data_IF_906604188795
#
_entry.id   IF_906604188795
#
_cell.length_a   1.000
_cell.length_b   1.000
_cell.length_c   1.000
_cell.angle_alpha   90.00
_cell.angle_beta   90.00
_cell.angle_gamma   90.00
#
_symmetry.space_group_name_H-M   'P 1'
#
loop_
_entity.id
_entity.type
_entity.pdbx_description
1 polymer ?
#
# COMPACT_ATOMS: atom_id res chain seq x y z
N UNK A 1 34.50 6.73 28.60
CA UNK A 1 33.49 5.60 27.46
C UNK A 1 32.30 6.16 26.55
N UNK A 2 32.76 5.57 25.81
CA UNK A 2 32.13 6.18 23.88
C UNK A 2 30.63 5.40 24.00
N UNK A 3 30.22 6.81 23.64
CA UNK A 3 28.68 6.20 23.69
C UNK A 3 28.01 6.09 22.61
N UNK A 4 27.49 4.53 22.59
CA UNK A 4 26.72 3.89 22.14
C UNK A 4 25.83 5.22 20.43
N UNK A 5 26.40 4.64 19.35
CA UNK A 5 25.48 5.40 18.08
C UNK A 5 24.91 4.30 17.64
N UNK A 6 23.57 4.62 18.15
CA UNK A 6 22.43 3.87 17.82
C UNK A 6 21.86 4.05 16.36
N UNK A 7 21.76 3.64 15.18
CA UNK A 7 20.98 3.56 14.03
C UNK A 7 19.93 4.37 14.08
N UNK A 8 19.61 5.39 13.94
CA UNK A 8 18.25 6.43 13.84
C UNK A 8 18.08 5.80 12.56
N UNK A 9 17.56 5.18 11.83
CA UNK A 9 17.30 5.42 10.39
C UNK A 9 15.96 5.47 10.11
N UNK A 10 14.89 6.51 11.32
CA UNK A 10 13.74 6.48 11.36
C UNK A 10 13.43 7.92 11.28
N UNK A 11 14.42 8.75 11.47
CA UNK A 11 13.99 10.30 11.52
C UNK A 11 13.91 11.49 11.10
N UNK A 12 13.53 10.92 9.28
CA UNK A 12 13.01 11.94 8.72
C UNK A 12 11.40 12.63 8.87
N UNK A 13 11.45 13.66 9.48
CA UNK A 13 10.35 14.36 10.28
C UNK A 13 9.40 14.14 8.44
N UNK A 14 8.39 13.37 8.84
CA UNK A 14 7.46 13.28 7.82
C UNK A 14 6.42 14.48 8.35
N UNK A 15 6.45 15.06 6.95
CA UNK A 15 5.55 16.12 7.33
C UNK A 15 3.83 16.54 7.59
N UNK A 16 3.80 16.33 8.98
CA UNK A 16 2.54 16.62 9.62
C UNK A 16 1.16 16.67 9.03
N UNK A 17 1.17 16.11 7.56
CA UNK A 17 -0.33 16.31 6.99
C UNK A 17 -1.39 15.45 7.09
N UNK A 18 -0.95 14.36 7.90
CA UNK A 18 -2.36 13.09 8.01
C UNK A 18 -2.15 12.53 9.67
N UNK A 19 -1.12 13.00 10.85
CA UNK A 19 -0.73 12.13 11.78
C UNK A 19 -1.67 11.50 13.13
N UNK A 20 -3.16 11.77 12.72
CA UNK A 20 -4.24 10.99 13.49
C UNK A 20 -4.49 10.07 12.24
N UNK A 21 -4.70 10.18 11.33
CA UNK A 21 -5.09 9.63 9.74
C UNK A 21 -4.16 8.16 9.79
N UNK A 22 -2.81 8.68 10.25
CA UNK A 22 -1.89 7.41 9.55
C UNK A 22 -1.96 6.36 10.10
N UNK A 23 -1.89 6.07 11.55
CA UNK A 23 -2.03 5.08 11.55
C UNK A 23 -3.65 4.14 11.59
N UNK A 24 -4.35 5.18 11.16
CA UNK A 24 -5.84 4.36 10.90
C UNK A 24 -5.42 3.83 9.26
N UNK A 25 -4.95 4.85 8.30
CA UNK A 25 -4.43 4.12 6.83
C UNK A 25 -3.45 2.87 6.84
N UNK A 26 -2.27 2.63 7.80
CA UNK A 26 -1.57 1.61 8.51
C UNK A 26 -2.55 0.22 8.58
N UNK A 27 -3.43 0.62 9.13
CA UNK A 27 -4.57 -0.84 9.59
C UNK A 27 -5.39 -1.00 9.04
N UNK A 28 -5.90 -0.08 8.17
CA UNK A 28 -6.41 -0.67 6.79
C UNK A 28 -6.03 -1.55 5.66
N UNK A 29 -4.97 -0.51 5.09
CA UNK A 29 -3.59 -1.64 4.37
C UNK A 29 -3.44 -2.84 5.02
N UNK A 30 -3.00 -2.87 6.50
CA UNK A 30 -2.81 -4.39 6.81
C UNK A 30 -3.88 -5.06 6.87
N UNK A 31 -5.24 -4.57 7.47
CA UNK A 31 -6.62 -5.26 7.53
C UNK A 31 -6.17 -6.07 5.82
N UNK A 32 -6.46 -5.13 4.87
CA UNK A 32 -6.63 -5.68 3.45
C UNK A 32 -5.38 -6.71 3.43
N UNK A 33 -4.22 -6.72 3.83
CA UNK A 33 -3.27 -7.77 3.43
C UNK A 33 -3.49 -9.08 4.15
N UNK A 34 -4.20 -8.75 5.46
CA UNK A 34 -4.86 -10.32 6.04
C UNK A 34 -5.76 -11.08 5.28
N UNK A 35 -6.92 -9.94 4.68
CA UNK A 35 -8.04 -10.42 4.10
C UNK A 35 -7.72 -11.06 2.55
N UNK A 36 -6.16 -10.55 1.99
CA UNK A 36 -5.89 -11.53 1.04
C UNK A 36 -5.84 -13.34 1.07
N UNK A 37 -6.16 -13.72 2.64
CA UNK A 37 -5.85 -15.42 2.67
C UNK A 37 -7.79 -15.59 3.46
N UNK A 38 -8.39 -14.55 3.47
CA UNK A 38 -9.63 -14.72 3.57
C UNK A 38 -10.83 -15.17 2.15
N UNK A 39 -10.75 -16.53 1.99
CA UNK A 39 -11.98 -16.30 0.90
C UNK A 39 -13.55 -15.91 0.77
N UNK A 40 -13.33 -15.16 1.67
CA UNK A 40 -14.62 -14.19 1.80
C UNK A 40 -14.62 -13.01 1.38
N UNK A 41 -13.49 -12.15 1.69
CA UNK A 41 -12.71 -10.67 1.30
C UNK A 41 -11.67 -10.17 0.90
N UNK A 42 -10.83 -11.95 -0.35
CA UNK A 42 -9.84 -11.76 -1.38
C UNK A 42 -10.39 -11.00 -2.56
N UNK A 43 -11.76 -11.31 -2.79
CA UNK A 43 -11.67 -10.13 -3.99
C UNK A 43 -11.96 -8.96 -3.49
N UNK A 44 -12.60 -7.96 -2.17
CA UNK A 44 -12.52 -6.87 -2.26
C UNK A 44 -11.11 -6.43 -2.03
N UNK A 45 -10.29 -7.09 -1.24
CA UNK A 45 -8.73 -7.25 -1.07
C UNK A 45 -8.05 -6.77 -2.13
N UNK A 46 -8.42 -7.50 -2.93
CA UNK A 46 -7.78 -7.44 -4.74
C UNK A 46 -8.24 -6.21 -5.22
N UNK A 47 -9.39 -5.64 -5.18
CA UNK A 47 -10.10 -4.99 -5.56
C UNK A 47 -9.42 -3.16 -5.08
N UNK A 48 -9.26 -3.56 -4.13
CA UNK A 48 -8.61 -2.36 -3.02
C UNK A 48 -7.07 -2.32 -3.57
N UNK A 49 -6.32 -2.96 -3.59
CA UNK A 49 -4.83 -3.03 -3.93
C UNK A 49 -5.02 -2.62 -5.48
N UNK A 50 -5.73 -2.67 -6.43
CA UNK A 50 -5.63 -2.25 -7.76
C UNK A 50 -5.92 -0.89 -8.02
N UNK A 51 -7.22 -0.83 -7.02
CA UNK A 51 -8.35 0.70 -6.76
C UNK A 51 -6.93 1.94 -6.43
N UNK A 52 -7.71 3.03 -6.65
CA UNK A 52 -7.47 4.45 -5.85
C UNK A 52 -7.39 4.69 -4.53
N UNK A 53 -7.95 3.24 -4.13
CA UNK A 53 -8.29 3.11 -2.65
C UNK A 53 -6.72 3.01 -1.62
N UNK A 54 -6.10 2.09 -2.42
CA UNK A 54 -4.80 1.57 -2.18
C UNK A 54 -3.72 3.06 -2.32
N UNK A 55 -4.32 3.38 -3.18
CA UNK A 55 -3.61 5.06 -3.78
C UNK A 55 -3.44 6.27 -2.68
N UNK A 56 -4.41 6.35 -2.24
CA UNK A 56 -5.22 7.37 -1.41
C UNK A 56 -4.65 6.46 0.25
N UNK A 57 -4.78 5.45 0.87
CA UNK A 57 -4.15 4.96 1.78
C UNK A 57 -3.14 4.67 2.09
N UNK A 58 -2.06 4.95 1.21
CA UNK A 58 -0.76 4.85 0.64
C UNK A 58 -0.21 6.16 1.19
N UNK A 59 -0.76 7.28 0.69
CA UNK A 59 -0.30 8.80 0.75
C UNK A 59 -0.53 8.95 2.23
N UNK A 60 -1.49 8.61 2.83
CA UNK A 60 -2.08 9.02 4.24
C UNK A 60 -1.37 8.22 4.78
N UNK A 61 -0.88 7.14 5.05
CA UNK A 61 0.27 6.10 5.75
C UNK A 61 1.43 6.44 5.46
N UNK A 62 1.81 7.50 4.50
CA UNK A 62 3.09 7.72 4.59
C UNK A 62 4.49 6.82 3.33
N UNK A 63 3.33 5.73 3.00
CA UNK A 63 4.27 4.79 2.05
C UNK A 63 4.33 5.46 0.37
N UNK A 64 5.67 5.76 0.14
CA UNK A 64 6.32 6.26 -0.87
C UNK A 64 5.97 5.89 -1.96
N UNK A 65 5.89 6.03 -3.22
CA UNK A 65 5.98 5.52 -4.76
C UNK A 65 6.49 4.05 -5.05
N UNK A 66 7.42 3.68 -3.88
CA UNK A 66 8.66 3.16 -4.45
C UNK A 66 8.68 1.55 -3.52
N UNK A 67 8.17 2.44 -1.94
CA UNK A 67 7.67 1.19 -1.71
C UNK A 67 6.25 0.52 -1.88
N UNK A 68 5.39 1.58 -2.30
CA UNK A 68 3.94 0.83 -2.78
C UNK A 68 4.00 -0.67 -3.80
N UNK A 69 4.95 -0.12 -4.66
CA UNK A 69 5.15 -1.02 -5.79
C UNK A 69 6.13 -2.20 -5.04
N UNK A 70 6.91 -2.23 -4.11
CA UNK A 70 7.53 -3.30 -3.23
C UNK A 70 5.98 -3.76 -2.63
N UNK A 71 5.39 -3.33 -1.99
CA UNK A 71 4.14 -3.82 -1.16
C UNK A 71 3.78 -4.73 -2.06
N UNK A 72 3.02 -4.00 -3.12
CA UNK A 72 2.06 -5.13 -4.46
C UNK A 72 2.64 -6.17 -4.99
N UNK A 73 4.08 -6.42 -4.69
CA UNK A 73 4.96 -7.39 -5.29
C UNK A 73 4.91 -8.48 -4.85
N UNK A 74 4.96 -7.99 -3.44
CA UNK A 74 4.98 -9.01 -2.62
C UNK A 74 3.64 -9.73 -2.18
N UNK A 75 2.53 -8.82 -2.42
CA UNK A 75 0.85 -9.62 -2.83
C UNK A 75 0.86 -10.66 -3.65
N UNK A 76 1.96 -9.76 -5.21
CA UNK A 76 1.36 -10.64 -6.13
C UNK A 76 1.78 -12.18 -6.05
N UNK A 77 3.25 -12.09 -5.56
CA UNK A 77 4.31 -13.34 -4.72
C UNK A 77 3.41 -14.11 -4.16
N UNK A 78 2.48 -13.89 -2.73
CA UNK A 78 1.89 -14.19 -1.94
C UNK A 78 0.86 -15.18 -2.43
N UNK A 79 0.05 -14.79 -3.11
CA UNK A 79 -1.22 -15.06 -3.35
C UNK A 79 -1.05 -16.73 -4.29
N UNK A 80 -1.46 -17.91 -4.35
CA UNK A 80 -2.15 -18.70 -4.77
C UNK A 80 -2.86 -18.24 -5.93
N UNK A 81 -2.75 -18.51 -7.23
CA UNK A 81 -3.62 -18.64 -8.59
C UNK A 81 -4.45 -17.65 -9.05
N UNK A 82 -4.37 -16.52 -8.26
CA UNK A 82 -5.18 -15.16 -9.25
C UNK A 82 -4.27 -14.01 -9.18
N UNK A 83 -3.54 -13.87 -10.40
CA UNK A 83 -2.98 -12.83 -10.46
C UNK A 83 -3.72 -11.09 -10.50
N UNK A 84 -3.03 -10.39 -9.27
CA UNK A 84 -3.22 -8.91 -9.49
C UNK A 84 -2.99 -8.53 -11.54
N UNK A 85 -3.88 -8.06 -11.89
CA UNK A 85 -3.74 -7.56 -13.15
C UNK A 85 -3.36 -6.36 -13.07
N UNK A 86 -1.93 -5.82 -14.16
CA UNK A 86 -1.42 -4.75 -13.67
C UNK A 86 -2.73 -3.40 -13.99
N UNK A 87 -2.38 -2.69 -13.79
CA UNK A 87 -3.26 -1.34 -14.04
C UNK A 87 -2.90 -1.12 -15.62
N UNK A 88 -4.27 -0.84 -16.29
CA UNK A 88 -4.02 -0.70 -17.81
C UNK A 88 -4.04 0.98 -17.65
N UNK A 89 -3.29 1.82 -18.04
CA UNK A 89 -4.24 3.28 -18.46
C UNK A 89 -5.27 3.37 -19.54
N UNK A 90 -6.12 4.14 -18.91
CA UNK A 90 -7.52 4.07 -19.55
C UNK A 90 -7.05 4.76 -20.99
N UNK A 91 -7.26 3.84 -21.89
CA UNK A 91 -6.97 4.82 -23.06
C UNK A 91 -8.57 5.34 -23.80
N UNK A 92 -8.43 6.72 -23.56
CA UNK A 92 -9.54 7.10 -23.85
C UNK A 92 -9.14 7.80 -25.50
N UNK A 93 -9.97 6.97 -26.57
CA UNK A 93 -10.45 7.14 -27.89
C UNK A 93 -11.20 8.04 -27.70
N UNK A 94 -10.32 9.67 -28.28
CA UNK A 94 -11.30 10.69 -29.12
C UNK A 94 -10.98 9.78 -30.49
N UNK A 95 -12.39 9.60 -31.24
CA UNK A 95 -12.60 9.64 -32.17
C UNK A 95 -13.63 10.84 -32.95
N UNK A 96 -14.14 11.56 -33.41
CA UNK A 96 -14.18 12.58 -33.87
C UNK A 96 -13.74 13.28 -34.80
#
# INVERSE_FOLDING_TARGET
MKGLQANGGRDAPHDGKFGILQPLAESVILQAMEDLWSSRYREESIEFFQGSGFGLYAVIAGIGPSEKGVLLSIMIRALPGKRLKAAQPSSNNLSS
#
